data_IF_370630931827
#
_entry.id   IF_370630931827
#
_cell.length_a   1.000
_cell.length_b   1.000
_cell.length_c   1.000
_cell.angle_alpha   90.00
_cell.angle_beta   90.00
_cell.angle_gamma   90.00
#
_symmetry.space_group_name_H-M   'P 1'
#
loop_
_entity.id
_entity.type
_entity.pdbx_description
1 polymer ?
#
# COMPACT_ATOMS: atom_id res chain seq x y z
N UNK A 1 -0.72 -1.60 38.28
CA UNK A 1 -2.44 -1.17 37.66
C UNK A 1 -2.01 -0.70 36.54
N UNK A 2 -2.35 -1.51 35.35
CA UNK A 2 -2.34 -1.16 34.05
C UNK A 2 -3.07 -0.46 33.61
N UNK A 3 -3.52 0.94 33.55
CA UNK A 3 -4.22 1.63 33.03
C UNK A 3 -5.00 1.48 32.00
N UNK A 4 -6.32 1.39 31.72
CA UNK A 4 -7.47 1.55 31.40
C UNK A 4 -7.58 2.08 30.42
N UNK A 5 -6.30 3.22 30.24
CA UNK A 5 -6.81 3.86 28.56
C UNK A 5 -5.88 2.59 28.05
N UNK A 6 -6.92 2.13 27.32
CA UNK A 6 -6.66 1.07 25.86
C UNK A 6 -5.66 1.63 24.98
N UNK A 7 -4.57 1.05 24.91
CA UNK A 7 -3.54 1.80 24.39
C UNK A 7 -4.05 1.80 22.68
N UNK A 8 -4.39 2.77 22.34
CA UNK A 8 -5.04 2.96 20.63
C UNK A 8 -4.14 3.23 19.87
N UNK A 9 -2.46 3.24 20.14
CA UNK A 9 -1.29 3.40 19.48
C UNK A 9 -1.25 2.33 18.22
N UNK A 10 -1.92 0.89 18.44
CA UNK A 10 -1.83 0.30 17.89
C UNK A 10 -2.87 0.34 16.17
N UNK A 11 -3.84 0.27 16.74
CA UNK A 11 -4.88 1.14 15.94
C UNK A 11 -4.68 2.16 15.10
N UNK A 12 -4.56 3.47 15.91
CA UNK A 12 -3.84 4.59 15.16
C UNK A 12 -3.00 4.34 14.00
N UNK A 13 -1.77 3.31 14.30
CA UNK A 13 -0.74 3.11 13.89
C UNK A 13 -1.30 2.52 12.47
N UNK A 14 -2.15 1.43 12.25
CA UNK A 14 -2.96 1.12 11.40
C UNK A 14 -3.78 1.86 10.79
N UNK A 15 -4.38 3.02 11.13
CA UNK A 15 -5.20 3.35 10.23
C UNK A 15 -4.58 4.81 9.36
N UNK A 16 -3.05 5.41 10.13
CA UNK A 16 -2.14 5.96 9.33
C UNK A 16 -1.55 4.96 8.37
N UNK A 17 -0.95 3.92 8.48
CA UNK A 17 -0.43 3.39 7.71
C UNK A 17 -1.53 2.86 6.02
N UNK A 18 -2.87 2.53 6.84
CA UNK A 18 -3.64 2.53 5.61
C UNK A 18 -4.39 4.11 4.72
N UNK A 19 -4.29 5.12 5.54
CA UNK A 19 -4.37 6.18 4.82
C UNK A 19 -2.71 6.63 3.99
N UNK A 20 -1.49 6.51 4.23
CA UNK A 20 -0.65 6.83 3.58
C UNK A 20 -0.68 5.82 2.50
N UNK A 21 -1.46 4.49 2.19
CA UNK A 21 -1.24 4.02 1.23
C UNK A 21 -2.89 3.70 0.32
N UNK A 22 -3.06 4.90 0.65
CA UNK A 22 -4.63 5.29 -0.19
C UNK A 22 -3.87 6.21 -1.08
N UNK A 23 -3.41 7.07 -0.16
CA UNK A 23 -2.16 8.39 -0.70
C UNK A 23 -1.37 7.92 -1.72
N UNK A 24 -0.36 7.01 -1.55
CA UNK A 24 0.64 6.34 -2.80
C UNK A 24 -0.29 5.70 -3.70
N UNK A 25 -1.02 5.33 -3.61
CA UNK A 25 -1.81 4.70 -4.86
C UNK A 25 -2.60 5.87 -5.61
N UNK A 26 -3.19 7.04 -5.25
CA UNK A 26 -3.45 7.81 -5.78
C UNK A 26 -2.48 8.94 -6.22
N UNK A 27 -1.16 9.31 -5.97
CA UNK A 27 0.13 9.21 -6.77
C UNK A 27 1.07 8.48 -7.68
N UNK A 28 0.51 7.25 -7.69
CA UNK A 28 1.18 6.16 -8.15
C UNK A 28 0.12 6.17 -9.90
N UNK A 29 -1.03 6.08 -9.39
CA UNK A 29 -1.90 6.41 -9.97
C UNK A 29 -2.28 7.45 -11.60
N UNK A 30 -1.34 8.91 -10.52
CA UNK A 30 -1.28 10.21 -11.76
C UNK A 30 0.28 10.21 -12.41
N UNK A 31 0.82 9.47 -11.49
CA UNK A 31 2.18 8.84 -12.60
C UNK A 31 1.93 8.09 -13.60
N UNK A 32 1.45 7.14 -13.63
CA UNK A 32 0.63 6.02 -14.55
C UNK A 32 -0.02 6.70 -16.00
N UNK A 33 -0.89 7.53 -15.42
CA UNK A 33 -1.40 8.65 -16.65
C UNK A 33 -0.55 9.27 -17.38
N UNK A 34 0.66 9.84 -16.63
CA UNK A 34 1.61 10.66 -16.93
C UNK A 34 2.43 10.18 -18.38
N UNK A 35 3.09 8.39 -17.72
CA UNK A 35 3.54 7.79 -18.20
C UNK A 35 3.10 7.43 -19.11
N UNK A 36 1.39 6.81 -19.40
CA UNK A 36 1.15 6.95 -20.70
C UNK A 36 0.60 7.61 -21.56
N UNK A 37 0.73 9.20 -21.33
CA UNK A 37 0.82 10.19 -22.14
C UNK A 37 1.98 10.11 -23.26
N UNK A 38 3.24 10.45 -22.29
CA UNK A 38 4.22 10.38 -23.07
C UNK A 38 4.97 9.22 -23.98
N UNK A 39 4.45 8.16 -23.27
CA UNK A 39 4.26 7.29 -24.59
C UNK A 39 3.84 7.16 -25.74
N UNK A 40 2.64 7.42 -25.65
CA UNK A 40 2.02 8.35 -26.66
C UNK A 40 2.35 9.16 -27.90
N UNK A 41 2.97 10.40 -26.57
CA UNK A 41 3.56 11.08 -27.71
C UNK A 41 5.12 10.85 -28.51
N UNK A 42 5.68 9.90 -27.96
CA UNK A 42 6.37 8.78 -28.98
C UNK A 42 6.73 8.07 -29.23
N UNK A 43 5.68 7.66 -29.78
CA UNK A 43 4.56 6.84 -30.63
C UNK A 43 5.36 4.90 -29.93
N UNK A 44 5.17 4.53 -28.48
CA UNK A 44 5.64 3.74 -28.25
C UNK A 44 4.67 3.31 -27.23
N UNK A 45 4.69 1.57 -27.42
CA UNK A 45 3.86 1.12 -26.70
C UNK A 45 4.36 0.85 -24.93
N UNK A 46 3.32 0.10 -23.80
CA UNK A 46 4.02 0.01 -22.88
C UNK A 46 4.66 -0.80 -22.52
N UNK A 47 4.53 -1.85 -23.57
CA UNK A 47 5.12 -3.16 -23.56
C UNK A 47 7.00 -3.05 -23.92
N UNK A 48 6.77 -2.00 -24.83
CA UNK A 48 8.19 -2.02 -25.27
C UNK A 48 9.40 -0.94 -24.43
N UNK A 49 8.63 -0.94 -23.64
CA UNK A 49 9.04 -0.07 -22.15
C UNK A 49 9.43 -1.32 -21.23
N UNK A 50 9.02 -2.22 -21.42
CA UNK A 50 9.03 -2.84 -20.54
C UNK A 50 7.80 -3.08 -18.91
N UNK A 51 6.96 -2.44 -19.48
CA UNK A 51 5.67 -2.11 -18.40
C UNK A 51 4.33 -2.86 -18.93
N UNK A 52 3.89 -3.58 -17.95
CA UNK A 52 2.62 -4.08 -18.60
C UNK A 52 1.47 -3.36 -17.59
N UNK A 53 0.25 -3.00 -18.11
CA UNK A 53 -0.53 -1.82 -17.87
C UNK A 53 -1.44 -2.40 -16.97
N UNK A 54 -1.37 -3.90 -17.55
CA UNK A 54 -2.69 -4.54 -16.82
C UNK A 54 -2.00 -5.17 -15.33
N UNK A 55 -0.79 -5.60 -14.91
CA UNK A 55 -0.27 -5.58 -14.06
C UNK A 55 -0.17 -4.57 -13.08
N UNK A 56 -0.02 -3.04 -13.36
CA UNK A 56 -0.14 -1.66 -12.92
C UNK A 56 -1.68 -1.58 -12.26
N UNK A 57 -2.28 -1.44 -13.17
CA UNK A 57 -3.41 -1.70 -12.84
C UNK A 57 -4.11 -2.57 -11.44
N UNK A 58 -3.89 -3.60 -11.69
CA UNK A 58 -3.94 -4.52 -10.91
C UNK A 58 -3.24 -4.56 -9.37
N UNK A 59 -2.09 -4.07 -9.65
CA UNK A 59 -1.37 -3.71 -8.23
C UNK A 59 -2.32 -2.07 -7.55
N UNK A 60 -2.63 -1.21 -8.43
CA UNK A 60 -3.32 -0.17 -8.27
C UNK A 60 -4.67 -0.65 -7.04
N UNK A 61 -5.32 -1.42 -7.85
CA UNK A 61 -6.84 -1.59 -7.46
C UNK A 61 -6.62 -2.48 -5.92
N UNK A 62 -5.55 -3.40 -6.06
CA UNK A 62 -5.22 -4.03 -5.38
C UNK A 62 -4.96 -3.49 -4.13
N UNK A 63 -3.88 -2.47 -4.16
CA UNK A 63 -3.17 -1.35 -2.71
C UNK A 63 -4.55 -0.58 -2.28
N UNK A 64 -5.20 -0.29 -2.72
CA UNK A 64 -6.79 0.30 -3.02
C UNK A 64 -7.60 -0.33 -2.08
N UNK A 65 -7.43 -1.76 -2.27
CA UNK A 65 -8.60 -2.46 -1.25
C UNK A 65 -7.49 -2.91 -0.49
N UNK A 66 -6.53 -3.23 -0.32
CA UNK A 66 -6.06 -3.58 1.17
C UNK A 66 -5.56 -2.31 2.29
N UNK A 67 -5.53 -1.03 1.76
CA UNK A 67 -5.91 0.04 1.99
C UNK A 67 -6.89 0.29 3.31
N UNK A 68 -7.88 0.35 2.39
CA UNK A 68 -9.74 -0.01 2.74
C UNK A 68 -9.49 -0.90 3.68
N UNK A 69 -9.50 -1.90 3.65
CA UNK A 69 -9.68 -3.59 4.32
C UNK A 69 -8.65 -3.02 5.69
N UNK A 70 -7.23 -2.25 5.62
CA UNK A 70 -6.80 -1.96 6.74
C UNK A 70 -7.63 -1.01 7.38
N UNK A 71 -7.91 0.14 7.00
CA UNK A 71 -8.83 0.71 7.60
C UNK A 71 -9.95 0.70 8.42
N UNK A 72 -10.44 0.12 7.72
CA UNK A 72 -12.08 -1.04 8.12
C UNK A 72 -11.22 -1.93 9.77
N UNK A 73 -10.39 -2.86 9.42
CA UNK A 73 -9.92 -3.35 10.64
C UNK A 73 -9.37 -2.49 11.82
N UNK A 74 -8.60 -1.44 11.23
CA UNK A 74 -8.32 -0.65 12.44
C UNK A 74 -9.33 0.44 13.19
N UNK A 75 -10.56 0.63 12.67
CA UNK A 75 -11.76 1.47 12.98
C UNK A 75 -12.34 0.46 13.65
N UNK A 76 -12.44 -1.06 13.83
CA UNK A 76 -12.73 -2.69 14.30
C UNK A 76 -11.83 -2.50 16.14
N UNK A 77 -11.00 -2.13 15.10
CA UNK A 77 -10.00 -2.43 16.55
C UNK A 77 -9.71 -0.93 17.60
N UNK A 78 -10.28 -0.15 17.06
CA UNK A 78 -10.59 0.79 18.15
C UNK A 78 -11.37 0.64 19.07
N UNK A 79 -12.67 0.43 18.48
CA UNK A 79 -13.91 -0.22 19.10
C UNK A 79 -13.45 -1.56 20.19
N UNK A 80 -12.30 -2.31 20.43
CA UNK A 80 -12.27 -3.46 21.06
C UNK A 80 -12.38 -4.26 20.94
N UNK A 81 -12.54 -4.76 19.35
CA UNK A 81 -12.75 -6.18 19.01
C UNK A 81 -11.19 -6.49 18.44
N UNK A 82 -10.79 -7.66 18.95
CA UNK A 82 -9.59 -8.09 18.14
C UNK A 82 -9.37 -8.51 16.86
N UNK A 83 -10.80 -8.91 16.54
CA UNK A 83 -10.77 -9.69 15.11
C UNK A 83 -10.23 -8.18 13.79
N UNK A 84 -10.41 -6.96 14.42
CA UNK A 84 -10.11 -5.46 13.60
C UNK A 84 -8.79 -5.73 13.50
N UNK A 85 -7.72 -6.01 14.38
CA UNK A 85 -6.71 -5.96 14.47
C UNK A 85 -5.89 -7.30 13.39
N UNK A 86 -6.84 -8.32 14.01
CA UNK A 86 -6.15 -9.49 12.49
C UNK A 86 -6.55 -8.83 11.33
N UNK A 87 -7.74 -8.72 10.89
CA UNK A 87 -8.06 -8.32 9.55
C UNK A 87 -6.86 -6.92 8.92
N UNK A 88 -6.46 -6.08 9.95
CA UNK A 88 -5.89 -5.10 9.52
C UNK A 88 -4.07 -6.00 9.37
N UNK A 89 -3.91 -6.89 10.08
CA UNK A 89 -2.71 -7.49 9.86
C UNK A 89 -2.35 -8.67 8.64
N UNK A 90 -3.63 -9.64 8.18
CA UNK A 90 -3.31 -9.78 7.05
C UNK A 90 -3.49 -8.86 6.19
N UNK A 91 -4.18 -7.98 6.18
CA UNK A 91 -4.03 -7.05 4.75
C UNK A 91 -2.71 -6.22 4.64
N UNK A 92 -2.00 -6.22 6.17
CA UNK A 92 -0.79 -5.37 5.85
C UNK A 92 0.03 -6.57 5.11
N UNK A 93 0.19 -7.62 5.70
CA UNK A 93 0.50 -8.74 5.18
C UNK A 93 0.90 -9.06 3.22
N UNK A 94 -0.94 -9.01 2.84
CA UNK A 94 -1.01 -9.00 1.43
C UNK A 94 -0.56 -7.90 0.85
N UNK A 95 -0.62 -6.35 1.60
CA UNK A 95 -0.23 -5.59 1.36
C UNK A 95 1.76 -4.91 0.60
N UNK A 96 2.18 -5.65 2.08
CA UNK A 96 3.48 -5.86 1.67
C UNK A 96 3.93 -7.07 0.22
N UNK A 97 3.04 -7.90 0.87
CA UNK A 97 3.30 -8.87 -0.47
C UNK A 97 2.95 -8.39 -2.16
N UNK A 98 1.79 -7.52 -2.24
CA UNK A 98 1.69 -6.81 -3.31
C UNK A 98 2.54 -6.15 -3.91
N UNK A 99 3.20 -5.19 -2.96
CA UNK A 99 4.21 -4.12 -3.27
C UNK A 99 5.58 -4.94 -3.52
N UNK A 100 6.00 -6.36 -3.34
CA UNK A 100 7.25 -6.69 -3.88
C UNK A 100 6.98 -7.13 -4.99
N UNK A 101 5.88 -7.22 -6.24
CA UNK A 101 5.39 -7.76 -7.11
C UNK A 101 6.46 -7.19 -8.12
N UNK A 102 6.83 -7.48 -8.97
CA UNK A 102 7.58 -6.83 -10.36
C UNK A 102 6.60 -6.02 -11.32
N UNK A 103 6.25 -5.21 -11.30
CA UNK A 103 5.04 -4.32 -12.53
C UNK A 103 5.89 -4.58 -13.60
N UNK A 104 7.03 -4.76 -14.17
CA UNK A 104 8.06 -4.73 -15.10
C UNK A 104 8.85 -5.37 -15.13
N UNK A 105 9.82 -5.74 -16.56
CA UNK A 105 10.77 -6.45 -16.85
C UNK A 105 12.28 -5.42 -16.70
N UNK A 106 13.29 -5.78 -15.92
CA UNK A 106 14.12 -4.46 -16.01
C UNK A 106 15.05 -5.08 -17.62
N UNK A 107 14.70 -3.86 -18.43
CA UNK A 107 14.73 -3.66 -19.58
C UNK A 107 15.42 -2.15 -19.76
N UNK A 108 17.15 -2.25 -19.68
CA UNK A 108 17.52 -1.35 -19.67
C UNK A 108 17.12 -0.25 -21.39
N UNK A 109 16.24 0.66 -21.20
CA UNK A 109 15.52 1.23 -21.80
C UNK A 109 16.73 2.23 -22.00
N UNK A 110 17.47 2.78 -22.73
CA UNK A 110 18.42 4.03 -22.85
C UNK A 110 17.29 4.85 -23.46
N UNK A 111 17.47 6.00 -22.44
CA UNK A 111 16.59 7.49 -22.59
C UNK A 111 15.77 8.03 -22.33
N UNK A 112 14.90 7.63 -21.08
CA UNK A 112 13.72 7.99 -20.62
C UNK A 112 13.76 7.75 -18.96
N UNK A 113 14.47 8.64 -17.88
CA UNK A 113 14.72 8.25 -16.93
C UNK A 113 13.54 8.53 -16.21
N UNK A 114 12.78 6.99 -16.38
CA UNK A 114 11.06 7.07 -15.75
C UNK A 114 11.63 6.64 -13.93
N UNK A 115 11.45 7.78 -13.57
CA UNK A 115 12.60 8.17 -12.06
C UNK A 115 10.88 7.52 -10.84
N UNK A 116 10.68 6.23 -10.85
CA UNK A 116 10.04 5.80 -9.68
C UNK A 116 10.12 6.56 -8.32
N UNK A 117 10.19 7.60 -8.20
CA UNK A 117 9.97 8.19 -6.47
C UNK A 117 8.67 7.49 -5.58
N UNK A 118 8.83 6.21 -5.76
CA UNK A 118 7.68 5.47 -5.02
C UNK A 118 8.25 5.20 -4.00
N UNK A 119 9.14 5.84 -3.14
CA UNK A 119 9.98 5.34 -1.59
C UNK A 119 8.94 5.43 -1.11
N UNK A 120 7.87 5.18 -0.80
CA UNK A 120 6.75 5.47 0.33
C UNK A 120 6.10 3.91 0.00
N UNK A 121 5.79 3.14 -0.85
CA UNK A 121 5.36 2.14 -1.21
C UNK A 121 5.35 0.81 -0.23
N UNK A 122 7.01 0.82 0.50
CA UNK A 122 7.08 0.21 1.33
C UNK A 122 6.86 0.13 2.79
N UNK A 123 7.09 1.69 3.28
CA UNK A 123 6.89 1.66 4.82
C UNK A 123 5.18 1.69 4.71
N UNK A 124 4.19 1.82 4.06
CA UNK A 124 2.82 2.28 4.73
C UNK A 124 2.52 0.85 4.85
N UNK A 125 2.38 -0.60 4.52
CA UNK A 125 2.04 -2.14 4.90
C UNK A 125 3.23 -2.50 6.32
N UNK A 126 4.09 -1.71 6.03
CA UNK A 126 4.59 -1.90 7.71
C UNK A 126 4.14 -1.49 8.75
N UNK A 127 3.67 -0.06 8.76
CA UNK A 127 2.69 0.42 9.65
C UNK A 127 1.88 -0.10 10.09
N UNK A 128 0.95 -0.40 9.16
CA UNK A 128 -0.17 -1.66 9.41
C UNK A 128 0.18 -2.76 10.00
N UNK A 129 0.93 -3.60 9.60
CA UNK A 129 1.54 -4.59 10.27
C UNK A 129 1.75 -4.46 11.88
N UNK A 130 2.89 -3.50 12.04
CA UNK A 130 2.86 -3.01 13.39
C UNK A 130 2.15 -2.58 14.20
N UNK A 131 1.56 -1.54 13.86
CA UNK A 131 0.37 -1.09 14.25
C UNK A 131 -0.57 -2.75 14.51
N UNK A 132 -0.59 -2.91 14.19
CA UNK A 132 -2.13 -4.55 14.21
C UNK A 132 -1.35 -5.16 15.36
N UNK A 133 0.30 -5.50 14.85
CA UNK A 133 0.87 -6.56 16.19
C UNK A 133 0.94 -5.69 17.34
N UNK A 134 0.93 -4.57 17.82
CA UNK A 134 0.71 -4.14 19.01
C UNK A 134 -0.42 -3.85 19.66
N UNK A 135 -1.44 -3.49 18.59
CA UNK A 135 -2.84 -3.49 18.54
C UNK A 135 -3.81 -4.90 19.43
N UNK A 136 -3.03 -6.20 18.93
CA UNK A 136 -3.20 -7.63 19.79
C UNK A 136 -2.38 -8.05 20.55
N UNK A 137 -1.17 -7.52 20.79
CA UNK A 137 -0.67 -7.80 22.37
C UNK A 137 -0.73 -6.90 23.35
N UNK A 138 -1.07 -5.46 23.01
CA UNK A 138 -1.49 -4.57 23.84
C UNK A 138 -2.86 -4.50 24.96
N UNK A 139 -3.51 -5.36 24.09
CA UNK A 139 -4.85 -5.43 24.29
C UNK A 139 -4.95 -6.73 25.49
N UNK A 140 -4.16 -7.45 25.70
CA UNK A 140 -4.32 -8.35 26.89
C UNK A 140 -4.04 -7.82 28.05
#
# INVERSE_FOLDING_TARGET
MIVKGKLLFGPILVLIGGIIMLFSSYLVSESLVTIGVNLSIAGLQWFEVGLYPELMILAFTSTILWAVLGLIGGIIAIFGKKSGSIIALIVGILGFIGALVPLGTNITVTQIPITFTGSFLLLDPILMILGSILGLTLKE
#
